data_IF_636675060394
#
_entry.id   IF_636675060394
#
_cell.length_a   1.000
_cell.length_b   1.000
_cell.length_c   1.000
_cell.angle_alpha   90.00
_cell.angle_beta   90.00
_cell.angle_gamma   90.00
#
_symmetry.space_group_name_H-M   'P 1'
#
loop_
_entity.id
_entity.type
_entity.pdbx_description
1 polymer ?
#
# COMPACT_ATOMS: atom_id res chain seq x y z
N UNK A 1 -10.71 -2.18 11.57
CA UNK A 1 -9.99 -2.91 10.71
C UNK A 1 -8.50 -3.15 11.41
N UNK A 2 -7.84 -4.66 10.96
CA UNK A 2 -6.41 -5.02 11.41
C UNK A 2 -5.72 -5.57 9.52
N UNK A 3 -4.43 -4.12 9.87
CA UNK A 3 -3.88 -4.27 8.66
C UNK A 3 -2.34 -5.18 9.00
N UNK A 4 -1.51 -4.70 7.54
CA UNK A 4 -0.51 -5.18 8.18
C UNK A 4 0.55 -4.01 7.12
N UNK A 5 1.46 -3.80 7.12
CA UNK A 5 2.70 -2.79 6.32
C UNK A 5 4.03 -3.75 5.61
N UNK A 6 4.11 -3.52 5.05
CA UNK A 6 5.35 -3.92 4.33
C UNK A 6 6.03 -2.95 3.65
N UNK A 7 7.24 -3.08 4.22
CA UNK A 7 8.09 -1.63 3.93
C UNK A 7 8.34 -0.48 5.26
N UNK A 8 9.61 -0.95 6.19
CA UNK A 8 10.12 -0.42 6.84
C UNK A 8 10.89 0.95 6.53
N UNK A 9 10.66 1.37 5.66
CA UNK A 9 11.62 2.59 4.95
C UNK A 9 10.63 3.81 5.34
N UNK A 10 11.68 5.26 4.81
CA UNK A 10 10.74 6.36 4.87
C UNK A 10 9.37 6.41 4.77
N UNK A 11 9.28 5.97 3.58
CA UNK A 11 7.09 5.97 3.17
C UNK A 11 6.52 4.89 3.62
N UNK A 12 7.21 3.82 4.16
CA UNK A 12 6.41 2.94 5.55
C UNK A 12 6.01 3.67 6.40
N UNK A 13 6.87 5.13 6.96
CA UNK A 13 7.23 5.88 8.49
C UNK A 13 6.10 6.86 7.95
N UNK A 14 5.95 7.69 7.17
CA UNK A 14 4.90 8.26 6.44
C UNK A 14 3.32 7.49 6.39
N UNK A 15 3.01 5.96 5.99
CA UNK A 15 2.17 5.60 6.49
C UNK A 15 1.72 5.34 8.04
N UNK A 16 2.42 5.02 8.73
CA UNK A 16 2.41 4.69 9.86
C UNK A 16 1.80 6.22 10.69
N UNK A 17 2.72 7.24 10.12
CA UNK A 17 2.24 8.39 10.66
C UNK A 17 0.77 8.67 10.43
N UNK A 18 0.01 8.93 9.31
CA UNK A 18 -1.04 8.81 8.91
C UNK A 18 -2.28 7.91 9.04
N UNK A 19 -1.85 7.03 9.81
CA UNK A 19 -2.37 5.88 9.92
C UNK A 19 -3.18 6.57 11.33
N UNK A 20 -2.13 6.64 12.29
CA UNK A 20 -2.37 7.11 14.26
C UNK A 20 -3.52 8.22 13.97
N UNK A 21 -3.62 9.00 12.81
CA UNK A 21 -5.14 10.39 12.39
C UNK A 21 -6.38 9.76 12.06
N UNK A 22 -5.74 8.09 11.90
CA UNK A 22 -7.31 7.39 10.99
C UNK A 22 -7.66 6.73 12.11
N UNK A 23 -9.14 6.96 12.84
CA UNK A 23 -9.65 5.56 13.75
C UNK A 23 -10.25 4.58 12.76
N UNK A 24 -9.67 3.63 13.74
CA UNK A 24 -10.55 2.10 13.47
C UNK A 24 -9.64 1.23 12.19
N UNK A 25 -8.75 1.80 12.05
CA UNK A 25 -7.38 1.25 11.62
C UNK A 25 -5.92 1.14 12.50
N UNK A 26 -5.97 -0.55 12.47
CA UNK A 26 -4.80 -0.85 13.27
C UNK A 26 -3.70 -1.76 12.65
N UNK A 27 -2.78 -1.52 12.50
CA UNK A 27 -1.47 -2.10 12.08
C UNK A 27 -0.61 -3.27 12.91
N UNK A 28 -0.82 -4.52 12.65
CA UNK A 28 -0.71 -5.38 13.63
C UNK A 28 0.59 -6.21 13.05
N UNK A 29 0.92 -5.59 12.46
CA UNK A 29 2.73 -6.31 12.20
C UNK A 29 3.39 -5.37 11.12
N UNK A 30 4.46 -5.27 11.34
CA UNK A 30 5.40 -4.53 10.45
C UNK A 30 6.45 -5.73 9.51
N UNK A 31 6.24 -5.36 8.38
CA UNK A 31 7.06 -6.37 7.49
C UNK A 31 8.33 -5.46 6.88
N UNK A 32 9.25 -5.69 7.47
CA UNK A 32 10.95 -5.20 6.78
C UNK A 32 11.93 -5.95 6.24
N UNK A 33 12.92 -5.65 5.10
CA UNK A 33 13.96 -6.01 4.56
C UNK A 33 14.71 -6.80 5.85
N UNK A 34 15.23 -6.24 6.80
CA UNK A 34 16.24 -6.64 8.17
C UNK A 34 15.08 -6.57 9.24
N UNK A 35 15.51 -7.66 10.03
CA UNK A 35 14.70 -7.66 10.96
C UNK A 35 14.80 -6.70 12.42
N UNK A 36 15.88 -6.48 12.62
CA UNK A 36 16.31 -5.72 13.69
C UNK A 36 15.76 -4.47 13.64
N UNK A 37 16.22 -3.11 12.24
CA UNK A 37 15.48 -2.19 12.00
C UNK A 37 14.16 -2.01 11.85
N UNK A 38 13.24 -3.15 12.14
CA UNK A 38 12.04 -3.59 11.31
C UNK A 38 11.29 -3.60 13.02
N UNK A 39 12.13 -4.26 13.73
CA UNK A 39 11.62 -4.33 14.86
C UNK A 39 11.51 -2.52 16.30
N UNK A 40 12.62 -2.23 15.62
CA UNK A 40 12.84 -0.98 16.28
C UNK A 40 12.10 0.10 15.69
N UNK A 41 11.74 -0.13 14.16
CA UNK A 41 10.29 0.89 13.77
C UNK A 41 9.13 0.49 14.54
N UNK A 42 8.48 -0.91 14.44
CA UNK A 42 7.77 -1.55 15.20
C UNK A 42 7.48 -0.95 16.37
N UNK A 43 8.76 -0.80 17.28
CA UNK A 43 8.71 -0.52 18.79
C UNK A 43 8.53 1.32 18.68
N UNK A 44 8.90 1.54 18.08
CA UNK A 44 8.34 3.39 18.06
C UNK A 44 6.86 3.48 17.35
N UNK A 45 6.20 2.55 16.82
CA UNK A 45 4.87 2.65 16.61
C UNK A 45 4.12 1.98 17.21
N UNK A 46 4.38 1.45 17.98
CA UNK A 46 3.51 0.50 18.97
C UNK A 46 3.21 -1.01 18.29
N UNK A 47 3.79 -1.95 17.88
CA UNK A 47 2.91 -2.50 16.16
C UNK A 47 3.67 -3.90 17.58
N UNK A 48 2.91 -4.68 17.47
CA UNK A 48 3.66 -5.67 18.91
C UNK A 48 4.04 -6.96 18.22
N UNK A 49 4.34 -7.16 16.68
CA UNK A 49 4.40 -7.96 15.49
C UNK A 49 5.70 -7.36 14.33
N UNK A 50 6.62 -7.88 14.19
CA UNK A 50 7.56 -7.46 13.52
C UNK A 50 8.73 -8.63 12.48
N UNK A 51 8.76 -8.49 11.29
CA UNK A 51 8.95 -10.15 10.41
C UNK A 51 9.91 -9.04 9.33
N UNK A 52 10.67 -10.38 8.66
CA UNK A 52 11.04 -10.06 7.38
C UNK A 52 10.31 -11.00 6.24
N UNK A 53 9.06 -12.14 6.78
CA UNK A 53 8.24 -12.32 5.66
C UNK A 53 6.66 -11.81 5.71
N UNK A 54 6.61 -11.90 4.75
CA UNK A 54 5.48 -11.34 4.11
C UNK A 54 3.84 -12.69 4.41
N UNK A 55 4.51 -13.91 4.15
CA UNK A 55 3.72 -14.61 4.43
C UNK A 55 3.03 -15.08 6.27
N UNK A 56 4.17 -14.80 6.89
CA UNK A 56 3.78 -14.71 8.48
C UNK A 56 3.20 -13.32 8.91
N UNK A 57 2.96 -12.49 8.15
CA UNK A 57 2.28 -11.31 8.93
C UNK A 57 1.02 -11.29 8.26
N UNK A 58 0.72 -11.86 6.64
CA UNK A 58 -0.32 -12.00 6.11
C UNK A 58 -1.71 -13.55 6.77
N UNK A 59 -0.47 -14.30 7.47
CA UNK A 59 -1.02 -15.49 8.25
C UNK A 59 -1.54 -14.93 9.61
N UNK A 60 -1.64 -13.65 10.54
CA UNK A 60 -1.55 -12.90 11.62
C UNK A 60 -3.51 -13.08 11.59
N UNK A 61 -3.94 -13.51 12.73
CA UNK A 61 -5.42 -13.76 12.91
C UNK A 61 -6.13 -12.46 13.03
N UNK A 62 -7.42 -11.95 12.04
CA UNK A 62 -7.83 -11.14 12.19
C UNK A 62 -7.29 -9.60 11.06
N UNK A 63 -6.29 -9.82 10.30
CA UNK A 63 -5.97 -9.07 9.46
C UNK A 63 -6.56 -9.25 8.14
N UNK A 64 -7.24 -8.36 7.10
CA UNK A 64 -8.13 -7.93 6.15
C UNK A 64 -7.31 -7.53 5.08
N UNK A 65 -6.23 -7.01 5.45
CA UNK A 65 -5.49 -5.73 4.21
C UNK A 65 -4.61 -5.50 4.26
N UNK A 66 -3.51 -5.04 3.44
CA UNK A 66 -2.18 -4.86 3.57
C UNK A 66 -1.71 -3.42 2.79
N UNK A 67 -0.82 -3.09 3.38
CA UNK A 67 -0.16 -1.51 2.75
C UNK A 67 0.83 -2.23 2.16
N UNK A 68 1.23 -2.03 0.90
CA UNK A 68 2.65 -2.35 0.58
C UNK A 68 3.25 -1.24 0.16
N UNK A 69 4.70 -0.71 1.00
CA UNK A 69 5.70 0.23 0.92
C UNK A 69 7.15 -0.07 0.48
N UNK A 70 6.73 -0.93 -0.26
CA UNK A 70 8.33 -1.99 -0.70
C UNK A 70 9.06 -1.34 -2.46
N UNK A 71 10.39 -1.57 -2.19
CA UNK A 71 10.64 -1.18 -3.44
C UNK A 71 9.52 -1.67 -4.47
N UNK A 72 10.01 -0.84 -5.52
CA UNK A 72 8.61 -1.25 -7.38
C UNK A 72 8.60 -3.07 -7.15
N UNK A 73 10.43 -3.22 -7.37
CA UNK A 73 10.01 -4.76 -8.16
C UNK A 73 9.64 -5.66 -6.95
N UNK A 74 8.92 -5.44 -5.93
CA UNK A 74 8.12 -6.23 -4.89
C UNK A 74 7.13 -6.02 -5.06
N UNK A 75 6.66 -5.05 -5.50
CA UNK A 75 4.72 -4.76 -5.62
C UNK A 75 3.76 -5.49 -6.36
N UNK A 76 4.28 -6.46 -7.30
CA UNK A 76 3.46 -7.38 -8.13
C UNK A 76 3.74 -8.99 -7.51
N UNK A 77 4.65 -9.27 -6.85
CA UNK A 77 4.90 -10.41 -6.50
C UNK A 77 4.43 -10.19 -5.41
N UNK A 78 4.22 -9.16 -4.00
CA UNK A 78 3.89 -9.24 -3.05
C UNK A 78 2.17 -9.09 -2.80
N UNK A 79 1.33 -8.10 -4.39
CA UNK A 79 0.26 -7.57 -4.19
C UNK A 79 -0.67 -9.05 -4.68
N UNK A 80 -0.27 -9.72 -5.50
CA UNK A 80 -0.51 -11.38 -5.94
C UNK A 80 -0.40 -11.95 -4.55
N UNK A 81 0.46 -12.35 -4.08
CA UNK A 81 0.12 -12.73 -2.13
C UNK A 81 -0.55 -12.40 -1.78
N UNK A 82 -0.65 -11.36 -1.44
CA UNK A 82 -1.62 -10.10 -0.46
C UNK A 82 -3.65 -11.31 -1.03
N UNK A 83 -3.76 -10.78 -2.41
CA UNK A 83 -5.10 -11.41 -2.97
C UNK A 83 -5.31 -12.91 -3.02
N UNK A 84 -3.93 -13.77 -3.03
CA UNK A 84 -4.03 -14.97 -2.67
C UNK A 84 -4.58 -15.37 -1.47
N UNK A 85 -3.86 -14.71 -0.65
CA UNK A 85 -4.06 -14.85 0.79
C UNK A 85 -5.39 -14.13 1.27
N UNK A 86 -6.21 -14.08 0.37
CA UNK A 86 -8.03 -13.21 0.62
C UNK A 86 -7.42 -12.32 1.36
N UNK A 87 -6.64 -11.31 0.88
CA UNK A 87 -6.48 -9.74 1.79
C UNK A 87 -6.70 -8.56 0.67
N UNK A 88 -7.11 -8.26 1.06
CA UNK A 88 -7.38 -6.59 0.13
C UNK A 88 -5.61 -6.03 0.21
N UNK A 89 -5.53 -4.64 -0.59
CA UNK A 89 -4.15 -4.74 -0.58
C UNK A 89 -4.17 -3.10 -1.35
N UNK A 90 -3.45 -2.45 -0.79
CA UNK A 90 -3.04 -1.23 -1.37
C UNK A 90 -1.38 -1.33 -1.49
N UNK A 91 -1.16 -0.90 -2.45
CA UNK A 91 0.71 -0.42 -3.29
C UNK A 91 0.43 0.72 -3.46
N UNK A 92 1.78 0.85 -3.20
CA UNK A 92 2.39 2.46 -3.54
C UNK A 92 2.77 2.31 -5.35
N UNK A 93 3.00 3.13 -5.91
CA UNK A 93 3.49 3.28 -7.18
C UNK A 93 4.90 3.25 -7.63
N UNK A 94 4.69 2.31 -8.82
CA UNK A 94 4.15 1.72 -9.65
C UNK A 94 3.16 0.49 -9.28
N UNK A 95 2.46 0.14 -9.50
CA UNK A 95 1.67 -1.42 -9.85
C UNK A 95 2.83 -1.89 -9.67
N UNK A 96 3.27 -2.21 -10.85
CA UNK A 96 4.35 -2.85 -11.16
C UNK A 96 5.35 -2.24 -11.90
N UNK A 97 6.32 -3.14 -12.13
CA UNK A 97 7.98 -2.42 -12.98
C UNK A 97 7.58 -2.90 -14.44
N UNK A 98 6.54 -3.93 -15.01
CA UNK A 98 5.93 -4.26 -16.38
C UNK A 98 4.53 -4.42 -16.46
N UNK A 99 3.99 -4.59 -17.64
CA UNK A 99 2.64 -4.22 -18.23
C UNK A 99 2.00 -5.65 -17.88
N UNK A 100 3.23 -7.35 -18.07
CA UNK A 100 2.57 -8.64 -17.74
C UNK A 100 2.18 -8.70 -16.10
N UNK A 101 3.21 -8.11 -15.59
CA UNK A 101 3.02 -8.37 -13.94
C UNK A 101 1.68 -7.02 -13.58
N UNK A 102 1.34 -6.23 -14.26
CA UNK A 102 0.42 -5.49 -13.78
C UNK A 102 -0.91 -5.93 -14.16
N UNK A 103 -0.58 -6.91 -15.41
CA UNK A 103 -1.89 -7.65 -15.76
C UNK A 103 -2.17 -8.47 -15.21
N UNK A 104 -1.49 -9.43 -14.49
CA UNK A 104 -1.78 -10.44 -13.59
C UNK A 104 -2.23 -10.04 -12.45
N UNK A 105 -1.86 -8.82 -11.76
CA UNK A 105 -2.57 -8.61 -10.34
C UNK A 105 -3.66 -7.78 -10.69
N UNK A 106 -4.46 -7.46 -11.90
CA UNK A 106 -5.21 -7.28 -12.29
C UNK A 106 -6.43 -8.35 -12.61
N UNK A 107 -6.27 -9.55 -13.39
CA UNK A 107 -7.26 -10.52 -13.42
C UNK A 107 -7.04 -11.22 -12.13
N UNK A 108 -6.04 -11.24 -11.16
CA UNK A 108 -6.76 -11.85 -10.16
C UNK A 108 -7.18 -10.72 -9.26
N UNK A 109 -7.08 -9.69 -9.02
CA UNK A 109 -7.78 -8.78 -8.53
C UNK A 109 -9.35 -9.07 -8.65
N UNK A 110 -9.79 -9.24 -10.28
CA UNK A 110 -11.12 -9.44 -10.84
C UNK A 110 -11.70 -10.61 -10.29
N UNK A 111 -10.91 -11.88 -10.39
CA UNK A 111 -11.16 -13.30 -9.78
C UNK A 111 -11.49 -13.18 -8.44
N UNK A 112 -10.36 -12.27 -7.78
CA UNK A 112 -11.24 -12.60 -6.16
C UNK A 112 -12.11 -11.64 -5.81
N UNK A 113 -12.71 -10.59 -6.30
CA UNK A 113 -13.44 -9.45 -5.91
C UNK A 113 -12.94 -8.26 -5.02
N UNK A 114 -11.50 -8.70 -4.45
CA UNK A 114 -10.77 -8.08 -3.52
C UNK A 114 -10.34 -6.23 -3.75
N UNK A 115 -10.02 -5.54 -3.34
CA UNK A 115 -9.85 -4.36 -3.31
C UNK A 115 -8.58 -4.46 -3.45
N UNK A 116 -8.19 -3.71 -4.69
CA UNK A 116 -6.66 -3.74 -4.95
C UNK A 116 -6.60 -2.34 -5.40
N UNK A 117 -5.78 -1.48 -4.84
CA UNK A 117 -5.53 0.24 -4.58
C UNK A 117 -4.36 0.61 -4.93
N UNK A 118 -4.14 1.08 -5.88
CA UNK A 118 -2.63 2.14 -6.36
C UNK A 118 -2.28 3.43 -5.66
N UNK A 119 -1.78 3.49 -5.15
CA UNK A 119 -1.73 4.94 -4.17
C UNK A 119 -1.25 5.87 -4.85
N UNK A 120 -2.28 6.23 -5.62
CA UNK A 120 -2.08 7.70 -6.43
C UNK A 120 -2.43 9.27 -5.77
N UNK A 121 -1.33 9.33 -4.79
CA UNK A 121 -1.56 10.03 -4.07
C UNK A 121 -1.70 11.65 -4.42
N UNK A 122 -0.88 11.72 -5.42
CA UNK A 122 -1.56 13.48 -6.11
C UNK A 122 -2.47 13.46 -6.54
N UNK A 123 -3.79 12.66 -6.64
CA UNK A 123 -5.31 12.53 -6.69
C UNK A 123 -5.87 13.29 -5.38
N UNK A 124 -4.81 13.69 -4.51
CA UNK A 124 -6.04 14.11 -3.44
C UNK A 124 -4.78 15.55 -2.70
N UNK A 125 -3.68 15.62 -4.00
CA UNK A 125 -3.12 16.89 -3.66
C UNK A 125 -4.01 17.98 -4.15
N UNK A 126 -4.34 19.24 -2.97
CA UNK A 126 -5.31 20.32 -3.00
C UNK A 126 -5.70 20.65 -4.31
N UNK A 127 -3.57 21.10 -5.06
CA UNK A 127 -3.18 21.58 -5.99
C UNK A 127 -3.45 21.10 -7.23
N UNK A 128 -3.52 20.34 -7.09
CA UNK A 128 -3.91 19.04 -8.06
C UNK A 128 -5.27 19.05 -8.58
N UNK A 129 -6.11 18.63 -7.53
CA UNK A 129 -7.25 18.76 -7.43
C UNK A 129 -8.03 20.26 -7.67
N UNK A 130 -7.49 21.13 -7.84
CA UNK A 130 -8.00 22.65 -8.19
C UNK A 130 -7.83 22.60 -9.46
N UNK A 131 -6.65 22.28 -9.76
CA UNK A 131 -6.65 22.41 -11.67
C UNK A 131 -7.53 21.68 -12.43
N UNK A 132 -7.49 20.29 -11.51
CA UNK A 132 -8.23 19.22 -12.41
C UNK A 132 -9.78 19.90 -12.55
N UNK A 133 -10.28 20.60 -11.41
CA UNK A 133 -11.70 20.66 -11.65
C UNK A 133 -12.35 22.05 -12.49
N UNK A 134 -10.62 22.63 -12.95
CA UNK A 134 -11.01 24.00 -13.56
C UNK A 134 -10.89 23.17 -15.07
N UNK A 135 -9.99 22.06 -15.38
CA UNK A 135 -10.40 21.95 -16.69
C UNK A 135 -11.45 21.19 -16.86
N UNK A 136 -12.32 20.32 -15.70
CA UNK A 136 -13.36 20.26 -16.09
C UNK A 136 -14.31 20.79 -16.48
N UNK A 137 -14.23 22.28 -15.87
CA UNK A 137 -15.04 23.37 -16.33
C UNK A 137 -15.02 23.77 -17.60
N UNK A 138 -14.06 23.44 -18.01
CA UNK A 138 -13.31 24.17 -19.29
C UNK A 138 -12.41 25.92 -19.59
N UNK A 139 -12.73 25.66 -18.23
CA UNK A 139 -11.61 27.26 -17.97
C UNK A 139 -10.00 27.22 -17.84
N UNK A 140 -9.73 25.85 -17.97
CA UNK A 140 -8.35 25.81 -18.51
C UNK A 140 -8.95 24.52 -19.59
N UNK A 141 -7.41 24.90 -20.53
CA UNK A 141 -6.89 23.43 -21.55
C UNK A 141 -5.61 23.33 -21.06
N UNK A 142 -5.38 22.01 -21.40
CA UNK A 142 -3.88 21.35 -21.59
C UNK A 142 -3.45 21.72 -22.79
N UNK A 143 -2.16 22.45 -22.76
CA UNK A 143 -1.93 22.79 -24.34
C UNK A 143 -0.25 21.35 -24.65
N UNK A 144 0.43 21.60 -23.63
CA UNK A 144 1.52 20.14 -23.34
C UNK A 144 1.21 19.47 -21.73
N UNK A 145 2.18 18.30 -22.11
CA UNK A 145 1.98 17.85 -21.28
C UNK A 145 3.72 16.80 -20.94
#
# INVERSE_FOLDING_TARGET
MKVILAGAGAFGAKHLDAIKAIGGVEVVSLVGRTLEPTRAMAAKYGIGHATTELSEALARPGVSAAILATPTQLHAGQALACLQAGKHVQVEIPLADNWADAQAVAALQQRTGLVCMVGHTRRFNPSHQWIHQRIARGELAIQQL
#
